data_IF_338556785966
#
_entry.id   IF_338556785966
#
_cell.length_a   1.000
_cell.length_b   1.000
_cell.length_c   1.000
_cell.angle_alpha   90.00
_cell.angle_beta   90.00
_cell.angle_gamma   90.00
#
_symmetry.space_group_name_H-M   'P 1'
#
loop_
_entity.id
_entity.type
_entity.pdbx_description
1 polymer ?
#
# COMPACT_ATOMS: atom_id res chain seq x y z
N UNK A 1 -30.64 -23.06 41.93
CA UNK A 1 -29.41 -23.44 41.13
C UNK A 1 -29.22 -22.54 40.21
N UNK A 2 -28.27 -21.81 40.06
CA UNK A 2 -28.53 -20.85 38.81
C UNK A 2 -27.03 -21.21 38.28
N UNK A 3 -28.10 -20.94 37.11
CA UNK A 3 -26.65 -21.07 35.97
C UNK A 3 -26.38 -20.07 35.44
N UNK A 4 -25.07 -19.52 35.65
CA UNK A 4 -24.40 -18.76 35.27
C UNK A 4 -24.07 -18.59 33.80
N UNK A 5 -24.59 -18.63 33.06
CA UNK A 5 -24.44 -18.25 31.59
C UNK A 5 -22.43 -17.55 31.42
N UNK A 6 -21.27 -17.84 31.33
CA UNK A 6 -20.49 -17.34 31.03
C UNK A 6 -20.65 -17.13 29.51
N UNK A 7 -20.85 -15.69 28.99
CA UNK A 7 -20.73 -15.80 27.50
C UNK A 7 -18.97 -15.12 27.49
N UNK A 8 -18.39 -16.19 27.13
CA UNK A 8 -17.14 -15.58 26.93
C UNK A 8 -16.90 -15.07 25.70
N UNK A 9 -16.89 -13.41 25.95
CA UNK A 9 -16.15 -12.62 24.70
C UNK A 9 -14.87 -12.77 24.56
N UNK A 10 -15.52 -13.71 23.30
CA UNK A 10 -14.55 -14.02 22.01
C UNK A 10 -14.10 -12.67 21.73
N UNK A 11 -12.80 -11.90 22.21
CA UNK A 11 -12.62 -11.14 21.37
C UNK A 11 -11.87 -11.31 20.34
N UNK A 12 -12.16 -11.26 19.27
CA UNK A 12 -10.93 -12.07 17.97
C UNK A 12 -10.06 -10.77 17.98
N UNK A 13 -9.23 -11.70 18.63
CA UNK A 13 -7.74 -11.18 17.84
C UNK A 13 -7.25 -11.33 16.94
N UNK A 14 -7.42 -10.34 16.22
CA UNK A 14 -6.78 -10.49 14.65
C UNK A 14 -5.35 -10.44 14.92
N UNK A 15 -4.93 -11.73 14.70
CA UNK A 15 -3.76 -11.71 14.69
C UNK A 15 -2.93 -10.79 13.39
N UNK A 16 -2.30 -9.68 14.07
CA UNK A 16 -2.04 -9.01 12.84
C UNK A 16 -0.90 -9.69 11.90
N UNK A 17 -1.96 -10.19 10.68
CA UNK A 17 -0.55 -10.81 9.79
C UNK A 17 0.42 -9.78 9.65
N UNK A 18 1.56 -10.56 9.81
CA UNK A 18 2.93 -9.69 9.62
C UNK A 18 3.15 -10.10 7.79
N UNK A 19 3.06 -8.53 7.21
CA UNK A 19 3.10 -8.78 5.33
C UNK A 19 4.39 -8.04 5.11
N UNK A 20 5.24 -9.40 4.41
CA UNK A 20 6.52 -8.46 4.33
C UNK A 20 6.88 -8.73 2.64
N UNK A 21 7.09 -7.94 2.04
CA UNK A 21 7.73 -7.72 0.35
C UNK A 21 9.14 -7.97 0.19
N UNK A 22 9.62 -8.43 -0.45
CA UNK A 22 11.04 -8.32 -1.10
C UNK A 22 10.85 -6.70 -2.06
N UNK A 23 11.96 -6.21 -1.45
CA UNK A 23 12.57 -4.48 -1.41
C UNK A 23 13.41 -4.41 -3.05
N UNK A 24 13.05 -4.05 -3.88
CA UNK A 24 13.80 -3.49 -5.43
C UNK A 24 15.14 -3.05 -5.23
N UNK A 25 15.20 -2.72 -3.79
CA UNK A 25 16.74 -2.20 -3.36
C UNK A 25 17.27 -3.53 -2.86
N UNK A 26 17.16 -4.38 -2.75
CA UNK A 26 16.94 -5.64 -2.38
C UNK A 26 16.85 -5.67 -0.38
N UNK A 27 16.74 -6.72 0.35
CA UNK A 27 16.13 -7.43 1.17
C UNK A 27 15.03 -7.37 1.69
N UNK A 28 14.21 -6.83 2.23
CA UNK A 28 12.51 -6.74 3.06
C UNK A 28 11.88 -5.82 3.13
N UNK A 29 10.85 -4.99 3.40
CA UNK A 29 9.96 -4.11 3.28
C UNK A 29 8.85 -5.08 4.52
N UNK A 30 8.77 -4.86 5.64
CA UNK A 30 8.07 -5.53 6.84
C UNK A 30 7.24 -4.31 6.94
N UNK A 31 6.13 -4.41 7.21
CA UNK A 31 4.16 -3.72 7.22
C UNK A 31 4.80 -3.35 8.77
N UNK A 32 4.89 -4.30 9.40
CA UNK A 32 4.96 -3.98 11.17
C UNK A 32 6.12 -3.07 11.56
N UNK A 33 7.26 -2.61 10.50
CA UNK A 33 8.19 -1.91 10.99
C UNK A 33 7.71 0.03 10.71
N UNK A 34 6.85 0.05 9.72
CA UNK A 34 5.96 1.20 10.18
C UNK A 34 5.09 1.46 11.15
N UNK A 35 4.82 0.77 11.80
CA UNK A 35 3.94 0.83 13.18
C UNK A 35 4.24 2.13 13.46
N UNK A 36 3.16 3.24 13.96
CA UNK A 36 3.46 4.56 13.84
C UNK A 36 3.50 5.58 13.15
N UNK A 37 3.55 4.85 11.88
CA UNK A 37 3.16 5.59 10.46
C UNK A 37 1.82 5.41 9.72
N UNK A 38 1.05 6.63 8.90
CA UNK A 38 0.51 6.43 8.16
C UNK A 38 0.80 5.79 7.06
N UNK A 39 0.50 4.61 6.67
CA UNK A 39 1.04 3.97 5.12
C UNK A 39 -0.03 4.15 3.89
N UNK A 40 0.43 4.89 2.34
CA UNK A 40 -0.23 5.11 1.72
C UNK A 40 0.24 3.64 0.47
N UNK A 41 -0.19 2.75 -0.16
CA UNK A 41 0.33 1.77 -0.57
C UNK A 41 -0.42 1.99 -2.06
N UNK A 42 0.20 1.93 -3.29
CA UNK A 42 -0.45 1.96 -4.23
C UNK A 42 0.39 0.61 -5.12
N UNK A 43 -0.45 -0.28 -5.82
CA UNK A 43 -0.11 -0.91 -6.62
C UNK A 43 0.57 0.06 -8.31
N UNK A 44 1.58 -0.20 -8.94
CA UNK A 44 1.96 0.35 -9.94
C UNK A 44 2.47 -0.36 -11.41
N UNK A 45 2.51 0.64 -12.42
CA UNK A 45 3.11 -0.04 -13.56
C UNK A 45 3.81 1.45 -14.65
N UNK A 46 5.14 0.55 -14.92
CA UNK A 46 5.72 1.28 -15.80
C UNK A 46 4.99 2.08 -17.20
N UNK A 47 3.85 0.99 -18.04
CA UNK A 47 3.55 1.86 -19.38
C UNK A 47 1.83 1.76 -18.84
N UNK A 48 1.36 2.46 -18.21
CA UNK A 48 0.13 2.69 -17.59
C UNK A 48 -0.18 4.16 -18.30
N UNK A 49 -1.36 4.63 -18.34
CA UNK A 49 -1.71 5.49 -18.51
C UNK A 49 -2.44 6.29 -17.42
N UNK A 50 -1.78 5.73 -16.05
CA UNK A 50 -2.04 6.63 -14.85
C UNK A 50 -0.15 7.03 -14.52
N UNK A 51 0.56 6.19 -15.23
CA UNK A 51 2.19 6.13 -14.71
C UNK A 51 2.70 7.38 -14.35
N UNK A 52 1.86 8.62 -15.01
CA UNK A 52 2.63 10.29 -14.31
C UNK A 52 1.94 10.22 -13.01
N UNK A 53 0.77 9.48 -12.14
CA UNK A 53 1.01 9.73 -10.59
C UNK A 53 1.72 9.34 -10.13
N UNK A 54 3.02 8.22 -10.88
CA UNK A 54 4.47 8.15 -9.92
C UNK A 54 5.46 10.17 -9.42
N UNK A 55 5.08 11.03 -10.37
CA UNK A 55 5.14 12.57 -9.72
C UNK A 55 4.32 12.69 -8.60
N UNK A 56 3.33 12.10 -8.64
CA UNK A 56 2.02 12.73 -7.44
C UNK A 56 3.06 12.02 -6.06
N UNK A 57 2.93 10.65 -6.16
CA UNK A 57 3.16 9.68 -5.08
C UNK A 57 4.80 10.77 -4.50
N UNK A 58 5.51 10.55 -5.14
CA UNK A 58 6.74 11.29 -4.99
C UNK A 58 6.72 12.66 -4.27
N UNK A 59 5.91 13.66 -4.56
CA UNK A 59 5.51 14.96 -4.16
C UNK A 59 5.07 14.48 -2.75
N UNK A 60 4.19 13.54 -2.43
CA UNK A 60 3.48 13.24 -1.38
C UNK A 60 4.23 13.04 -0.13
N UNK A 61 5.39 11.87 -0.92
CA UNK A 61 6.43 11.32 -0.13
C UNK A 61 7.46 12.70 0.32
N UNK A 62 7.94 13.70 -0.69
CA UNK A 62 8.89 14.48 -0.22
C UNK A 62 7.66 15.64 1.05
N UNK A 63 6.90 15.82 0.59
CA UNK A 63 5.98 16.72 1.75
C UNK A 63 5.65 16.47 2.94
N UNK A 64 5.47 14.61 2.85
CA UNK A 64 4.88 14.03 4.28
C UNK A 64 5.57 13.51 5.00
N UNK A 65 7.16 12.87 4.30
CA UNK A 65 8.10 12.20 4.92
C UNK A 65 8.47 11.96 6.25
N UNK A 66 8.71 13.44 6.17
CA UNK A 66 9.24 14.15 7.67
C UNK A 66 8.31 14.58 8.46
N UNK A 67 7.17 13.94 8.11
CA UNK A 67 6.00 14.24 9.26
C UNK A 67 5.32 13.00 9.54
N UNK A 68 6.26 11.68 8.83
CA UNK A 68 6.11 10.14 9.57
C UNK A 68 5.19 9.53 8.63
N UNK A 69 4.34 10.14 7.16
CA UNK A 69 3.84 9.15 6.44
C UNK A 69 5.08 8.15 5.67
N UNK A 70 4.88 7.23 5.40
CA UNK A 70 5.28 6.08 4.22
C UNK A 70 4.43 6.01 2.92
N UNK A 71 5.30 6.37 1.67
CA UNK A 71 4.47 6.14 0.93
C UNK A 71 5.13 4.81 0.22
N UNK A 72 4.41 3.96 -0.12
CA UNK A 72 5.08 2.32 -0.86
C UNK A 72 4.32 2.24 -1.98
N UNK A 73 5.55 1.86 -3.13
CA UNK A 73 5.14 1.46 -4.55
C UNK A 73 5.19 -0.04 -4.63
N UNK A 74 4.17 -0.66 -5.19
CA UNK A 74 4.47 -2.00 -5.64
C UNK A 74 4.12 -2.21 -6.99
N UNK A 75 4.67 -2.31 -8.12
CA UNK A 75 4.71 -2.52 -9.65
C UNK A 75 4.32 -4.00 -9.40
N UNK A 76 3.46 -4.47 -10.27
CA UNK A 76 2.70 -4.93 -10.92
C UNK A 76 2.43 -5.58 -11.95
N UNK A 77 2.82 -6.72 -12.67
CA UNK A 77 2.77 -7.37 -13.95
C UNK A 77 0.84 -7.59 -14.41
N UNK A 78 0.19 -8.06 -13.20
CA UNK A 78 -1.09 -8.43 -13.19
C UNK A 78 -2.29 -8.04 -14.33
N UNK A 79 -1.60 -6.58 -14.35
CA UNK A 79 -2.85 -5.73 -15.38
C UNK A 79 -1.63 -5.88 -17.15
N UNK A 80 -0.96 -6.27 -17.54
CA UNK A 80 0.24 -6.43 -18.28
C UNK A 80 0.27 -5.04 -18.62
N UNK A 81 0.53 -3.83 -17.77
CA UNK A 81 1.09 -2.99 -18.21
C UNK A 81 2.79 -2.62 -17.35
N UNK A 82 3.61 -3.56 -16.80
CA UNK A 82 5.05 -3.49 -16.11
C UNK A 82 5.45 -4.35 -17.17
N UNK A 83 7.28 -4.33 -16.51
CA UNK A 83 8.09 -4.88 -16.89
C UNK A 83 7.78 -5.88 -16.38
N UNK A 84 9.12 -7.21 -17.18
CA UNK A 84 9.22 -8.28 -16.44
C UNK A 84 10.34 -8.22 -15.65
N UNK A 85 10.75 -7.41 -15.62
CA UNK A 85 12.60 -7.27 -14.98
C UNK A 85 12.35 -6.07 -13.45
N UNK A 86 12.60 -6.51 -12.59
CA UNK A 86 13.07 -5.53 -11.54
C UNK A 86 13.80 -4.45 -11.99
N UNK A 87 15.08 -4.58 -12.57
CA UNK A 87 15.81 -3.38 -12.64
C UNK A 87 15.41 -3.03 -13.63
N UNK A 88 14.91 -3.29 -14.84
CA UNK A 88 14.06 -2.39 -15.55
C UNK A 88 12.46 -1.18 -14.80
N UNK A 89 12.66 -1.87 -14.36
CA UNK A 89 11.25 -1.17 -13.26
C UNK A 89 11.83 -0.10 -12.44
N UNK A 90 12.89 -0.28 -11.60
CA UNK A 90 14.02 0.55 -11.00
C UNK A 90 14.80 1.65 -11.96
N UNK A 91 15.28 1.10 -13.02
CA UNK A 91 15.73 2.08 -13.54
C UNK A 91 14.53 2.92 -14.68
N UNK A 92 13.69 2.32 -14.91
CA UNK A 92 12.72 3.82 -15.45
C UNK A 92 11.91 4.35 -14.09
N UNK A 93 11.67 3.63 -13.17
CA UNK A 93 11.60 4.92 -12.16
C UNK A 93 12.60 6.42 -11.54
N UNK A 94 13.61 5.30 -11.41
CA UNK A 94 14.90 6.57 -11.12
C UNK A 94 15.27 7.67 -12.09
N UNK A 95 15.59 7.16 -13.44
CA UNK A 95 15.37 7.89 -15.09
C UNK A 95 14.23 9.03 -15.12
N UNK A 96 12.69 8.50 -14.86
CA UNK A 96 11.95 9.41 -15.04
C UNK A 96 11.26 10.05 -14.47
N UNK A 97 11.58 9.93 -12.90
CA UNK A 97 10.38 10.15 -11.60
C UNK A 97 11.53 10.73 -10.72
N UNK A 98 12.67 10.46 -10.64
CA UNK A 98 13.69 10.65 -9.95
C UNK A 98 13.36 9.91 -8.24
N UNK A 99 12.14 8.71 -7.91
CA UNK A 99 11.58 8.15 -7.28
C UNK A 99 13.03 7.73 -6.10
N UNK A 100 12.22 8.31 -4.84
CA UNK A 100 12.71 7.91 -3.27
C UNK A 100 12.17 7.29 -2.34
N UNK A 101 11.14 7.29 -2.74
CA UNK A 101 9.78 6.42 -2.33
C UNK A 101 10.27 4.85 -2.11
N UNK A 102 10.21 4.08 -1.18
CA UNK A 102 10.35 2.71 -0.58
C UNK A 102 9.08 1.76 -1.77
N UNK A 103 9.87 0.89 -2.72
CA UNK A 103 9.16 0.02 -3.75
C UNK A 103 9.69 -1.16 -3.08
N UNK A 104 8.52 -2.15 -4.17
CA UNK A 104 9.07 -3.58 -3.53
C UNK A 104 9.43 -4.38 -5.29
N UNK A 105 9.97 -5.61 -5.16
CA UNK A 105 9.60 -5.80 -6.38
C UNK A 105 8.71 -6.39 -7.41
N UNK A 106 8.61 -6.49 -8.62
CA UNK A 106 7.08 -6.88 -9.03
C UNK A 106 6.54 -7.83 -8.62
N UNK A 107 5.35 -7.71 -7.89
CA UNK A 107 4.41 -8.63 -6.92
C UNK A 107 2.64 -8.54 -7.52
N UNK A 108 2.66 -10.12 -7.21
CA UNK A 108 1.24 -10.20 -7.68
C UNK A 108 0.56 -9.47 -6.69
N UNK A 109 -0.51 -8.80 -7.21
CA UNK A 109 -1.45 -7.78 -6.02
C UNK A 109 -3.53 -8.67 -6.35
N UNK A 110 -3.22 -9.42 -7.62
CA UNK A 110 -4.80 -10.10 -7.75
C UNK A 110 -4.77 -11.45 -7.61
N UNK A 111 -6.25 -12.32 -7.11
CA UNK A 111 -5.68 -13.47 -8.07
C UNK A 111 -5.41 -14.19 -7.11
N UNK A 112 -5.39 -15.72 -7.81
CA UNK A 112 -4.87 -16.91 -6.68
C UNK A 112 -3.52 -16.69 -5.85
N UNK A 113 -2.42 -16.39 -6.43
CA UNK A 113 -1.34 -15.86 -6.39
C UNK A 113 -0.58 -14.47 -6.09
N UNK A 114 -1.94 -13.29 -5.74
CA UNK A 114 -1.50 -12.07 -4.60
C UNK A 114 -1.07 -12.66 -3.56
N UNK A 115 -0.10 -11.72 -3.38
CA UNK A 115 0.65 -11.47 -2.03
C UNK A 115 -0.23 -11.42 -0.91
N UNK A 116 0.05 -11.97 0.13
CA UNK A 116 -0.96 -12.15 1.79
C UNK A 116 -1.35 -10.73 1.71
N UNK A 117 -0.82 -9.84 2.07
CA UNK A 117 -1.33 -8.71 1.97
C UNK A 117 -2.42 -8.41 1.13
N UNK A 118 -2.69 -8.53 -0.07
CA UNK A 118 -3.98 -8.14 -0.77
C UNK A 118 -4.87 -9.26 -1.18
N UNK A 119 -4.45 -10.40 -0.41
CA UNK A 119 -5.30 -11.80 0.04
C UNK A 119 -6.21 -11.16 1.34
N UNK A 120 -5.52 -10.88 2.05
CA UNK A 120 -6.11 -9.93 3.43
C UNK A 120 -7.05 -8.60 3.33
N UNK A 121 -6.90 -7.63 2.67
CA UNK A 121 -7.35 -6.71 2.08
C UNK A 121 -8.94 -7.05 1.38
N UNK A 122 -8.68 -8.13 0.27
CA UNK A 122 -9.82 -8.78 -0.18
C UNK A 122 -11.16 -9.44 0.87
N UNK A 123 -9.99 -10.44 1.26
CA UNK A 123 -10.98 -10.85 2.82
C UNK A 123 -11.55 -10.00 3.52
N UNK A 124 -10.78 -9.15 4.42
CA UNK A 124 -11.08 -8.17 5.27
C UNK A 124 -11.90 -6.95 5.52
N UNK A 125 -11.71 -6.83 3.80
CA UNK A 125 -12.06 -5.23 3.23
C UNK A 125 -12.56 -4.87 2.07
N UNK A 126 -12.91 -6.27 1.32
CA UNK A 126 -13.38 -6.34 -0.30
C UNK A 126 -13.17 -5.58 -0.85
N UNK A 127 -11.59 -5.35 -0.64
CA UNK A 127 -10.49 -4.43 -1.67
C UNK A 127 -10.14 -5.29 -2.17
N UNK A 128 -9.69 -5.49 -3.92
CA UNK A 128 -9.31 -5.89 -4.28
C UNK A 128 -8.83 -4.58 -5.59
N UNK A 129 -7.34 -4.44 -5.78
CA UNK A 129 -6.74 -3.52 -7.27
C UNK A 129 -7.81 -3.92 -8.37
N UNK A 130 -8.51 -2.97 -9.06
CA UNK A 130 -8.89 -3.60 -10.27
C UNK A 130 -8.61 -3.33 -11.66
N UNK A 131 -7.58 -1.99 -11.19
CA UNK A 131 -6.06 -1.31 -12.26
C UNK A 131 -5.21 -0.84 -11.79
N UNK A 132 -4.36 -0.24 -12.34
CA UNK A 132 -2.76 -0.14 -12.28
C UNK A 132 -3.42 1.36 -11.02
N UNK A 133 -2.67 1.91 -10.48
CA UNK A 133 -2.48 2.81 -9.50
C UNK A 133 -3.79 2.86 -8.08
N UNK A 134 -4.35 1.34 -8.24
CA UNK A 134 -5.14 1.43 -6.82
C UNK A 134 -4.56 1.94 -5.72
N UNK A 135 -5.12 2.69 -5.02
CA UNK A 135 -4.22 2.95 -3.47
C UNK A 135 -5.19 2.46 -2.53
N UNK A 136 -4.31 2.30 -1.40
CA UNK A 136 -4.63 1.95 0.13
C UNK A 136 -4.32 2.42 1.20
N UNK A 137 -4.99 3.20 2.05
CA UNK A 137 -4.63 3.68 3.10
C UNK A 137 -4.83 2.91 4.52
N UNK A 138 -3.40 3.44 5.17
CA UNK A 138 -3.48 2.25 6.90
C UNK A 138 -3.40 3.24 7.76
N UNK A 139 -3.78 3.25 8.58
CA UNK A 139 -3.00 3.75 9.79
C UNK A 139 -2.31 3.55 10.92
N UNK A 140 -1.33 4.77 11.76
CA UNK A 140 -0.48 4.12 12.51
C UNK A 140 -0.43 2.64 13.06
N UNK A 141 -1.36 1.97 13.46
CA UNK A 141 -1.45 0.71 13.76
C UNK A 141 -1.42 -0.61 12.87
N UNK A 142 -1.55 0.12 12.01
CA UNK A 142 -1.57 -0.80 10.17
C UNK A 142 -2.92 -1.10 9.64
N UNK A 143 -3.86 -0.57 10.39
CA UNK A 143 -5.34 -0.98 10.23
C UNK A 143 -5.80 -0.12 8.79
N UNK A 144 -6.41 -0.87 7.72
CA UNK A 144 -6.96 -0.45 7.11
C UNK A 144 -8.01 0.82 7.17
N UNK A 145 -7.69 2.18 6.30
CA UNK A 145 -9.24 3.17 6.54
C UNK A 145 -9.62 3.93 5.59
N UNK A 146 -8.79 3.65 4.25
CA UNK A 146 -9.38 4.17 3.05
C UNK A 146 -8.61 3.32 1.63
N UNK A 147 -9.56 3.09 0.62
CA UNK A 147 -9.18 2.80 -0.49
C UNK A 147 -9.36 3.71 -1.50
N UNK A 148 -8.99 4.25 -2.82
CA UNK A 148 -9.53 4.78 -3.83
C UNK A 148 -8.81 4.42 -5.18
N UNK A 149 -9.55 4.76 -6.14
CA UNK A 149 -9.05 4.13 -7.36
C UNK A 149 -8.48 4.96 -8.38
N UNK A 150 -8.00 4.45 -9.49
CA UNK A 150 -6.73 4.89 -10.31
C UNK A 150 -7.09 6.35 -11.00
N UNK A 151 -8.25 7.22 -11.06
CA UNK A 151 -8.39 8.19 -11.31
C UNK A 151 -8.15 8.99 -9.97
N UNK A 152 -8.02 8.80 -8.75
CA UNK A 152 -7.97 9.39 -7.54
C UNK A 152 -6.56 9.90 -7.60
N UNK A 153 -6.10 11.09 -7.92
CA UNK A 153 -4.56 11.72 -7.83
C UNK A 153 -4.32 11.38 -6.56
N UNK A 154 -2.96 11.28 -6.33
CA UNK A 154 -2.76 10.57 -4.85
C UNK A 154 -2.78 12.48 -3.97
N UNK A 155 -2.00 13.21 -4.64
CA UNK A 155 -2.03 15.06 -4.17
C UNK A 155 -3.49 15.11 -4.29
N UNK A 156 -4.67 14.28 -4.32
CA UNK A 156 -5.79 15.31 -4.25
C UNK A 156 -6.05 15.72 -2.85
N UNK A 157 -7.05 16.48 -2.43
CA UNK A 157 -7.56 16.88 -0.87
C UNK A 157 -8.46 15.81 -0.69
N UNK A 158 -8.87 15.04 -0.93
CA UNK A 158 -8.83 13.64 -0.83
C UNK A 158 -8.08 12.48 0.04
N UNK A 159 -7.11 12.30 -0.34
CA UNK A 159 -6.04 12.04 -0.09
C UNK A 159 -5.26 12.68 1.53
N UNK A 160 -4.92 13.71 0.55
CA UNK A 160 -4.11 14.76 1.84
C UNK A 160 -4.99 15.00 3.03
N UNK A 161 -6.24 14.87 2.73
CA UNK A 161 -6.90 15.45 4.32
C UNK A 161 -6.92 14.39 5.32
N UNK A 162 -7.05 12.86 4.40
CA UNK A 162 -7.14 11.67 5.39
C UNK A 162 -5.79 11.47 6.50
N UNK A 163 -4.96 12.29 5.54
CA UNK A 163 -3.15 11.51 5.70
C UNK A 163 -3.17 12.49 7.04
N UNK A 164 -3.42 13.60 6.29
CA UNK A 164 -3.17 14.57 7.43
C UNK A 164 -3.55 14.32 9.12
N UNK A 165 -4.95 13.99 8.76
CA UNK A 165 -5.71 13.36 9.81
C UNK A 165 -4.86 12.70 10.66
N UNK A 166 -4.66 11.66 10.07
CA UNK A 166 -3.59 10.80 10.77
C UNK A 166 -2.69 11.06 11.11
N UNK A 167 -1.64 11.96 10.50
CA UNK A 167 -0.50 12.39 11.08
C UNK A 167 -0.49 12.95 12.72
N UNK A 168 -1.91 14.07 12.69
CA UNK A 168 -2.10 14.21 14.11
C UNK A 168 -2.63 14.13 14.97
N UNK A 169 -3.53 12.78 14.84
CA UNK A 169 -3.41 11.66 15.78
C UNK A 169 -2.42 10.47 16.05
#
# INVERSE_FOLDING_TARGET
MFHSSILANIKNNTKNENFYFESIDGGYINLDDFKGSPVLITNTASNCGFTRQYSALQKLHDEFSNSGLVVLAIPSQDFFQEFNDNNKVKNFCDTNFSLTLPMTTITSVKGKDAHPFFKWLAKEHNFRPVWNFNKVLLDKQGMFVASFGSFTNPNSRKIKSKIINLLKN
#
